data_IF_902505071295
#
_entry.id   IF_902505071295
#
_cell.length_a   1.000
_cell.length_b   1.000
_cell.length_c   1.000
_cell.angle_alpha   90.00
_cell.angle_beta   90.00
_cell.angle_gamma   90.00
#
_symmetry.space_group_name_H-M   'P 1'
#
loop_
_entity.id
_entity.type
_entity.pdbx_description
1 polymer ?
#
# COMPACT_ATOMS: atom_id res chain seq x y z
N UNK A 1 -12.81 1.65 24.75
CA UNK A 1 -13.25 1.30 23.27
C UNK A 1 -12.71 0.73 23.36
N UNK A 2 -12.89 -0.02 21.94
CA UNK A 2 -11.93 -0.88 21.20
C UNK A 2 -10.93 -0.37 20.38
N UNK A 3 -9.88 -1.14 20.29
CA UNK A 3 -8.18 -0.89 19.60
C UNK A 3 -8.84 -0.37 18.48
N UNK A 4 -9.46 -1.06 17.57
CA UNK A 4 -10.64 -1.23 16.36
C UNK A 4 -11.05 0.74 16.02
N UNK A 5 -11.86 0.62 17.12
CA UNK A 5 -12.14 1.93 17.35
C UNK A 5 -11.84 3.66 17.50
N UNK A 6 -10.61 3.16 17.82
CA UNK A 6 -9.29 4.10 18.40
C UNK A 6 -8.84 4.55 16.97
N UNK A 7 -8.05 3.36 16.09
CA UNK A 7 -7.06 3.46 14.80
C UNK A 7 -8.57 4.00 13.93
N UNK A 8 -9.83 3.58 13.84
CA UNK A 8 -10.65 4.07 12.81
C UNK A 8 -10.66 5.86 13.22
N UNK A 9 -11.02 6.10 14.34
CA UNK A 9 -11.42 7.58 15.10
C UNK A 9 -10.12 8.20 14.02
N UNK A 10 -8.95 8.05 14.34
CA UNK A 10 -7.71 8.37 13.78
C UNK A 10 -7.51 8.12 13.05
N UNK A 11 -7.61 7.40 11.76
CA UNK A 11 -7.47 7.67 10.49
C UNK A 11 -8.75 8.42 9.38
N UNK A 12 -10.15 8.74 10.12
CA UNK A 12 -11.41 9.23 9.13
C UNK A 12 -10.39 10.71 9.18
N UNK A 13 -10.11 12.12 10.19
CA UNK A 13 -9.21 12.79 9.27
C UNK A 13 -8.75 13.09 8.35
N UNK A 14 -7.66 12.01 8.63
CA UNK A 14 -6.67 11.64 7.35
C UNK A 14 -7.69 11.09 5.97
N UNK A 15 -8.13 10.34 6.07
CA UNK A 15 -9.45 10.32 4.95
C UNK A 15 -10.23 11.26 4.47
N UNK A 16 -10.64 12.35 5.64
CA UNK A 16 -10.98 13.14 4.95
C UNK A 16 -10.48 14.28 4.24
N UNK A 17 -9.07 14.56 4.65
CA UNK A 17 -8.16 15.33 4.09
C UNK A 17 -7.77 14.68 2.77
N UNK A 18 -7.59 13.95 2.43
CA UNK A 18 -7.01 13.22 1.02
C UNK A 18 -8.71 13.03 0.40
N UNK A 19 -9.17 13.02 0.85
CA UNK A 19 -10.43 13.33 -0.28
C UNK A 19 -10.65 14.75 -0.49
N UNK A 20 -10.15 15.84 0.43
CA UNK A 20 -10.50 17.24 0.19
C UNK A 20 -9.08 17.92 -0.68
N UNK A 21 -8.42 16.96 -0.47
CA UNK A 21 -7.13 17.59 -1.73
C UNK A 21 -7.34 17.18 -2.83
N UNK A 22 -8.31 15.40 -3.61
CA UNK A 22 -8.88 15.26 -4.45
C UNK A 22 -9.95 16.20 -4.97
N UNK A 23 -10.45 16.86 -4.39
CA UNK A 23 -11.08 18.44 -4.95
C UNK A 23 -12.57 18.00 -4.57
N UNK A 24 -12.99 16.86 -3.19
CA UNK A 24 -14.08 16.46 -2.80
C UNK A 24 -14.50 18.11 -1.56
N UNK A 25 -15.38 18.42 -1.84
CA UNK A 25 -15.63 19.38 -0.61
C UNK A 25 -16.82 18.95 0.06
N UNK A 26 -17.29 17.87 -0.34
CA UNK A 26 -18.56 17.51 0.52
C UNK A 26 -18.26 15.83 0.20
N UNK A 27 -18.91 15.03 1.64
CA UNK A 27 -19.29 13.65 1.73
C UNK A 27 -20.11 13.18 2.49
N UNK A 28 -21.20 12.33 2.07
CA UNK A 28 -22.04 11.76 3.20
C UNK A 28 -21.27 11.13 4.14
N UNK A 29 -21.15 11.22 5.67
CA UNK A 29 -20.87 10.44 6.58
C UNK A 29 -20.36 9.18 6.58
N UNK A 30 -21.66 8.52 6.34
CA UNK A 30 -21.58 6.89 5.63
C UNK A 30 -20.09 6.69 4.32
N UNK A 31 -19.99 7.58 3.30
CA UNK A 31 -19.15 7.31 2.60
C UNK A 31 -17.44 7.47 3.50
N UNK A 32 -17.31 8.51 4.55
CA UNK A 32 -16.37 8.71 5.15
C UNK A 32 -15.93 7.68 5.61
N UNK A 33 -16.62 7.29 6.54
CA UNK A 33 -17.21 5.95 7.49
C UNK A 33 -16.28 4.63 6.81
N UNK A 34 -17.04 4.17 5.29
CA UNK A 34 -16.87 3.01 4.49
C UNK A 34 -15.40 3.26 4.13
N UNK A 35 -15.11 4.41 3.50
CA UNK A 35 -13.42 4.59 2.86
C UNK A 35 -12.05 5.20 4.24
N UNK A 36 -12.73 4.95 5.17
CA UNK A 36 -11.33 4.63 6.56
C UNK A 36 -11.70 3.30 6.88
N UNK A 37 -12.85 2.65 6.89
CA UNK A 37 -12.52 1.03 7.10
C UNK A 37 -12.18 0.49 6.28
N UNK A 38 -11.82 0.54 5.01
CA UNK A 38 -11.10 -0.05 3.69
C UNK A 38 -10.06 0.77 4.19
N UNK A 39 -9.49 1.90 4.12
CA UNK A 39 -8.14 2.39 4.41
C UNK A 39 -7.47 1.29 5.46
N UNK A 40 -8.12 1.46 6.46
CA UNK A 40 -7.82 0.55 7.40
C UNK A 40 -7.30 -0.90 7.40
N UNK A 41 -8.47 -1.47 6.97
CA UNK A 41 -8.23 -3.13 6.72
C UNK A 41 -6.81 -2.96 5.46
N UNK A 42 -7.02 -2.05 4.22
CA UNK A 42 -5.83 -2.20 3.21
C UNK A 42 -4.27 -1.87 4.35
N UNK A 43 -4.19 -0.91 5.22
CA UNK A 43 -2.95 -0.86 5.72
C UNK A 43 -2.65 -1.74 6.44
N UNK A 44 -3.31 -3.12 7.00
CA UNK A 44 -3.50 -3.87 7.69
C UNK A 44 -2.92 -5.21 6.49
N UNK A 45 -3.27 -4.86 5.49
CA UNK A 45 -3.07 -5.90 4.39
C UNK A 45 -1.59 -5.75 4.11
N UNK A 46 -1.24 -4.50 3.87
CA UNK A 46 0.27 -3.83 3.81
C UNK A 46 1.11 -4.16 4.49
N UNK A 47 1.30 -4.33 6.15
CA UNK A 47 2.01 -4.47 7.29
C UNK A 47 1.61 -6.11 7.20
N UNK A 48 0.57 -6.62 7.44
CA UNK A 48 1.20 -8.10 6.80
C UNK A 48 1.60 -8.62 5.49
N UNK A 49 1.38 -8.24 4.26
CA UNK A 49 2.68 -8.91 3.40
C UNK A 49 3.98 -8.41 3.44
N UNK A 50 4.10 -7.26 4.07
CA UNK A 50 5.40 -6.91 4.49
C UNK A 50 6.07 -7.73 5.19
N UNK A 51 5.35 -8.09 6.44
CA UNK A 51 6.41 -8.47 7.47
C UNK A 51 6.22 -10.03 6.90
N UNK A 52 5.66 -10.63 6.13
CA UNK A 52 5.62 -11.92 5.14
C UNK A 52 6.89 -12.00 4.58
N UNK A 53 7.22 -10.89 3.30
CA UNK A 53 8.33 -10.60 3.19
C UNK A 53 9.89 -10.62 3.40
N UNK A 54 9.73 -9.87 4.59
CA UNK A 54 10.69 -9.72 5.63
C UNK A 54 11.14 -10.84 6.18
N UNK A 55 10.24 -11.45 6.54
CA UNK A 55 10.08 -12.97 6.90
C UNK A 55 10.93 -14.23 5.83
N UNK A 56 10.86 -13.86 4.74
CA UNK A 56 11.58 -15.01 3.87
C UNK A 56 12.48 -14.98 3.54
N UNK A 57 13.23 -13.98 4.18
CA UNK A 57 14.94 -13.94 3.91
C UNK A 57 15.65 -13.64 5.04
N UNK A 58 16.23 -14.75 5.51
CA UNK A 58 16.51 -15.19 7.14
C UNK A 58 17.69 -14.22 7.46
N UNK A 59 18.29 -14.17 5.65
CA UNK A 59 19.53 -13.41 6.01
C UNK A 59 19.65 -11.84 6.62
N UNK A 60 18.78 -11.26 6.57
CA UNK A 60 18.30 -9.70 6.93
C UNK A 60 17.40 -9.38 8.45
N UNK A 61 18.00 -9.11 9.08
CA UNK A 61 17.24 -9.17 10.41
C UNK A 61 16.71 -7.38 10.47
N UNK A 62 15.43 -7.82 10.27
CA UNK A 62 14.37 -6.45 10.25
C UNK A 62 13.56 -6.46 8.98
N UNK A 63 12.87 -5.16 8.58
CA UNK A 63 11.47 -4.96 7.47
C UNK A 63 12.46 -3.97 6.57
N UNK A 64 12.83 -4.48 5.72
CA UNK A 64 13.60 -3.23 4.81
C UNK A 64 12.64 -2.22 3.64
N UNK A 65 13.19 -1.38 3.25
CA UNK A 65 11.99 -1.09 1.75
C UNK A 65 11.84 -1.90 0.46
N UNK A 66 12.59 -2.65 0.38
CA UNK A 66 12.50 -4.03 -0.51
C UNK A 66 10.79 -4.72 -0.02
N UNK A 67 11.40 -4.66 1.08
CA UNK A 67 9.69 -5.69 1.78
C UNK A 67 8.51 -4.68 1.40
N UNK A 68 8.71 -3.68 2.21
CA UNK A 68 7.63 -2.72 1.21
C UNK A 68 7.58 -2.72 0.09
N UNK A 69 8.17 -2.50 -0.92
CA UNK A 69 8.03 -2.49 -2.40
C UNK A 69 7.48 -3.70 -3.01
N UNK A 70 7.88 -4.44 -2.29
CA UNK A 70 7.32 -5.98 -2.69
C UNK A 70 6.28 -6.01 -2.38
N UNK A 71 5.39 -5.51 -1.05
CA UNK A 71 4.38 -5.20 -0.54
C UNK A 71 2.97 -4.61 -1.35
N UNK A 72 4.09 -3.75 -1.85
CA UNK A 72 3.25 -2.85 -2.74
C UNK A 72 2.83 -3.55 -4.22
N UNK A 73 3.62 -4.18 -4.60
CA UNK A 73 3.34 -5.01 -6.07
C UNK A 73 2.34 -6.18 -5.59
N UNK A 74 2.42 -6.59 -4.90
CA UNK A 74 1.59 -7.58 -3.89
C UNK A 74 0.07 -6.86 -3.84
N UNK A 75 -0.14 -5.84 -3.54
CA UNK A 75 -1.51 -5.30 -2.99
C UNK A 75 -1.59 -4.20 -4.00
N UNK A 76 -0.96 -4.48 -5.33
CA UNK A 76 -0.96 -3.48 -6.48
C UNK A 76 -1.57 -2.23 -6.17
N UNK A 77 -0.71 -1.55 -5.36
CA UNK A 77 -0.32 -0.06 -5.26
C UNK A 77 0.75 0.36 -6.40
N UNK A 78 1.48 -0.37 -6.46
CA UNK A 78 2.38 0.10 -7.80
C UNK A 78 2.26 -1.35 -8.57
N UNK A 79 2.84 -0.90 -9.87
CA UNK A 79 3.16 -2.29 -11.41
C UNK A 79 4.32 -3.09 -10.96
N UNK A 80 4.14 -4.05 -10.70
CA UNK A 80 5.08 -5.36 -10.64
C UNK A 80 6.26 -4.89 -11.68
N UNK A 81 7.47 -5.44 -11.24
CA UNK A 81 8.56 -5.73 -12.76
C UNK A 81 8.06 -6.63 -13.29
N UNK A 82 8.40 -6.23 -14.79
CA UNK A 82 8.13 -6.96 -15.78
C UNK A 82 9.24 -8.76 -15.34
N UNK A 83 8.30 -9.55 -15.87
CA UNK A 83 8.88 -11.03 -15.42
C UNK A 83 10.39 -11.03 -16.71
N UNK A 84 11.36 -12.04 -16.11
CA UNK A 84 12.49 -11.76 -16.81
C UNK A 84 12.26 -12.10 -18.53
N UNK A 85 11.00 -12.91 -19.18
CA UNK A 85 10.68 -13.26 -20.04
C UNK A 85 10.08 -12.52 -20.72
N UNK A 86 9.41 -11.62 -20.60
CA UNK A 86 8.92 -10.27 -20.85
C UNK A 86 9.57 -9.20 -21.63
N UNK A 87 10.29 -9.52 -20.98
CA UNK A 87 11.83 -8.44 -20.95
C UNK A 87 12.42 -8.73 -22.18
N UNK A 88 12.77 -9.75 -21.98
CA UNK A 88 13.66 -10.97 -23.35
C UNK A 88 13.04 -10.52 -24.47
N UNK A 89 11.30 -10.92 -24.65
CA UNK A 89 10.42 -10.86 -25.68
C UNK A 89 10.01 -9.25 -26.37
N UNK A 90 10.44 -8.89 -25.44
CA UNK A 90 10.24 -7.01 -25.40
C UNK A 90 11.37 -6.34 -26.18
N UNK A 91 12.27 -6.92 -26.52
CA UNK A 91 13.66 -6.24 -26.15
C UNK A 91 13.98 -4.89 -25.10
N UNK A 92 13.03 -4.91 -24.08
CA UNK A 92 12.66 -3.61 -23.75
C UNK A 92 13.45 -3.70 -21.98
N UNK A 93 14.52 -3.79 -21.27
CA UNK A 93 14.61 -3.54 -19.89
C UNK A 93 14.04 -2.75 -18.69
N UNK A 94 13.39 -3.65 -17.67
CA UNK A 94 12.65 -3.01 -16.84
C UNK A 94 13.29 -2.16 -16.13
N UNK A 95 13.66 -0.47 -16.38
CA UNK A 95 14.59 0.58 -15.99
C UNK A 95 13.26 0.97 -14.74
N UNK A 96 12.22 0.82 -14.59
CA UNK A 96 11.67 1.64 -13.48
C UNK A 96 11.76 1.44 -12.12
N UNK A 97 11.88 2.42 -11.61
CA UNK A 97 12.68 3.09 -9.94
C UNK A 97 14.34 2.97 -10.54
N UNK A 98 14.85 3.67 -11.66
CA UNK A 98 16.69 3.84 -11.93
C UNK A 98 16.22 4.80 -13.23
N UNK A 99 15.21 5.18 -13.42
CA UNK A 99 15.30 6.56 -14.55
C UNK A 99 14.69 7.43 -13.34
N UNK A 100 15.09 8.90 -13.68
CA UNK A 100 15.47 10.24 -13.59
C UNK A 100 15.59 10.98 -14.46
#
# INVERSE_FOLDING_TARGET
MSSHAIHHALLRPCVLHILRAAGYHSTKPSVLDALTDIAGRYMHLLATSTANHAAADPSELGISIADVRLAMQDCAAIVPEKVWEDQVFDGEEDVRGVEV
#
